data_IF_819628505787
#
_entry.id   IF_819628505787
#
_cell.length_a   1.000
_cell.length_b   1.000
_cell.length_c   1.000
_cell.angle_alpha   90.00
_cell.angle_beta   90.00
_cell.angle_gamma   90.00
#
_symmetry.space_group_name_H-M   'P 1'
#
loop_
_entity.id
_entity.type
_entity.pdbx_description
1 polymer ?
#
# COMPACT_ATOMS: atom_id res chain seq x y z
N UNK A 1 14.11 -10.03 -4.25
CA UNK A 1 13.61 -8.89 -3.23
C UNK A 1 12.34 -8.09 -4.22
N UNK A 2 11.50 -8.06 -3.25
CA UNK A 2 9.87 -7.82 -3.53
C UNK A 2 9.65 -5.91 -3.51
N UNK A 3 10.10 -5.80 -4.88
CA UNK A 3 10.10 -4.63 -4.84
C UNK A 3 8.75 -3.88 -4.46
N UNK A 4 8.70 -2.66 -4.19
CA UNK A 4 6.94 -2.46 -4.50
C UNK A 4 6.90 -0.51 -4.12
N UNK A 5 6.12 -0.18 -3.03
CA UNK A 5 5.87 0.94 -2.58
C UNK A 5 5.60 0.54 -1.16
N UNK A 6 6.28 1.67 0.03
CA UNK A 6 5.22 2.03 1.16
C UNK A 6 3.71 3.35 1.26
N UNK A 7 2.62 2.71 1.70
CA UNK A 7 1.64 3.62 2.01
C UNK A 7 1.22 3.81 3.62
N UNK A 8 1.09 4.43 3.66
CA UNK A 8 0.43 5.09 5.05
C UNK A 8 -0.64 4.77 5.76
N UNK A 9 -1.32 4.21 5.85
CA UNK A 9 -2.67 4.31 6.75
C UNK A 9 -2.71 5.37 7.71
N UNK A 10 -3.59 6.15 7.27
CA UNK A 10 -4.18 7.54 8.12
C UNK A 10 -4.49 6.57 9.45
N UNK A 11 -4.32 7.88 10.61
CA UNK A 11 -4.77 7.27 12.19
C UNK A 11 -6.34 7.83 11.79
N UNK A 12 -6.91 8.82 10.94
CA UNK A 12 -8.20 8.85 10.46
C UNK A 12 -8.99 7.63 10.21
N UNK A 13 -8.70 6.51 9.47
CA UNK A 13 -8.77 5.64 8.80
C UNK A 13 -9.40 4.31 9.93
N UNK A 14 -8.19 4.47 10.76
CA UNK A 14 -8.65 3.72 12.37
C UNK A 14 -8.31 2.37 12.05
N UNK A 15 -7.85 1.48 12.73
CA UNK A 15 -7.78 -0.03 13.18
C UNK A 15 -8.65 -0.51 12.70
N UNK A 16 -9.74 -0.49 11.81
CA UNK A 16 -10.95 -1.27 11.49
C UNK A 16 -9.90 -1.64 10.21
N UNK A 17 -9.33 -0.14 9.63
CA UNK A 17 -9.36 -0.06 8.45
C UNK A 17 -8.10 -1.43 8.20
N UNK A 18 -7.28 -0.72 8.47
CA UNK A 18 -5.78 -1.56 8.72
C UNK A 18 -6.10 -2.71 9.05
N UNK A 19 -6.85 -3.34 9.92
CA UNK A 19 -6.96 -5.24 10.12
C UNK A 19 -7.88 -5.53 9.12
N UNK A 20 -9.34 -4.94 8.01
CA UNK A 20 -9.61 -5.09 6.97
C UNK A 20 -9.07 -5.40 6.24
N UNK A 21 -7.90 -4.99 6.03
CA UNK A 21 -6.40 -5.27 5.16
C UNK A 21 -6.01 -6.70 4.47
N UNK A 22 -6.18 -7.01 6.26
CA UNK A 22 -5.22 -8.88 6.62
C UNK A 22 -6.48 -9.68 7.17
N UNK A 23 -7.82 -9.43 7.67
CA UNK A 23 -8.51 -10.92 8.01
C UNK A 23 -9.12 -11.40 7.41
N UNK A 24 -9.08 -10.81 6.24
CA UNK A 24 -9.88 -11.91 5.48
C UNK A 24 -11.47 -11.60 4.84
N UNK A 25 -11.58 -10.38 5.73
CA UNK A 25 -12.98 -9.42 5.44
C UNK A 25 -12.71 -8.71 3.77
N UNK A 26 -11.84 -8.23 3.35
CA UNK A 26 -11.78 -8.37 1.97
C UNK A 26 -11.38 -9.31 1.19
N UNK A 27 -11.59 -8.99 -0.26
CA UNK A 27 -10.63 -9.93 -1.66
C UNK A 27 -9.53 -8.93 -2.22
N UNK A 28 -10.05 -7.43 -2.38
CA UNK A 28 -9.54 -6.24 -2.88
C UNK A 28 -9.38 -5.38 -2.02
N UNK A 29 -8.47 -4.22 -2.60
CA UNK A 29 -8.50 -2.97 -1.93
C UNK A 29 -7.86 -2.03 -2.51
N UNK A 30 -8.22 -0.50 -2.80
CA UNK A 30 -8.02 0.33 -3.59
C UNK A 30 -6.80 1.23 -2.63
N UNK A 31 -5.63 1.39 -3.45
CA UNK A 31 -4.86 2.86 -2.94
C UNK A 31 -4.53 4.09 -4.53
N UNK A 32 -3.90 4.80 -4.27
CA UNK A 32 -4.02 5.85 -5.33
C UNK A 32 -2.20 6.33 -5.02
N UNK A 33 -1.62 6.83 -6.26
CA UNK A 33 -0.84 7.55 -6.03
C UNK A 33 -0.58 8.60 -7.26
N UNK A 34 0.31 9.46 -7.26
CA UNK A 34 0.31 10.84 -8.02
C UNK A 34 0.59 10.13 -9.24
N UNK A 35 0.06 10.54 -10.31
CA UNK A 35 1.06 10.55 -11.72
C UNK A 35 0.96 8.88 -12.37
N UNK A 36 1.46 8.64 -13.06
CA UNK A 36 1.67 7.45 -13.55
C UNK A 36 3.20 6.59 -13.08
N UNK A 37 3.36 5.47 -11.80
CA UNK A 37 4.56 4.88 -11.20
C UNK A 37 5.47 4.16 -13.11
N UNK A 38 6.37 4.71 -12.74
CA UNK A 38 7.49 4.20 -13.98
C UNK A 38 7.80 2.59 -13.66
N UNK A 39 8.39 2.25 -12.41
CA UNK A 39 9.02 1.37 -11.88
C UNK A 39 8.14 0.43 -11.34
N UNK A 40 6.78 0.45 -10.84
CA UNK A 40 5.88 -0.55 -10.34
C UNK A 40 5.12 -0.98 -11.34
N UNK A 41 5.19 -2.19 -11.13
CA UNK A 41 4.18 -3.56 -12.03
C UNK A 41 3.39 -4.78 -11.17
N UNK A 42 2.44 -5.39 -12.31
CA UNK A 42 1.54 -6.38 -10.94
C UNK A 42 2.58 -7.21 -10.55
N UNK A 43 2.53 -7.32 -9.36
CA UNK A 43 3.59 -8.33 -8.73
C UNK A 43 4.03 -7.68 -8.02
N UNK A 44 4.25 -6.42 -7.78
CA UNK A 44 5.18 -6.16 -6.70
C UNK A 44 4.12 -6.00 -5.76
N UNK A 45 4.66 -5.21 -4.53
CA UNK A 45 4.01 -5.33 -3.12
C UNK A 45 3.58 -3.76 -3.17
N UNK A 46 2.54 -3.20 -1.95
CA UNK A 46 2.77 -2.30 -1.13
C UNK A 46 2.42 -2.50 0.28
N UNK A 47 3.53 -2.18 0.97
CA UNK A 47 3.63 -2.18 2.07
C UNK A 47 2.83 -0.91 3.13
N UNK A 48 2.54 -1.46 3.94
CA UNK A 48 1.67 0.01 4.56
C UNK A 48 2.17 -0.19 6.08
N UNK A 49 2.25 1.18 6.38
CA UNK A 49 2.43 1.58 7.68
C UNK A 49 1.17 2.29 8.19
N UNK A 50 0.91 1.57 9.58
CA UNK A 50 0.24 2.21 10.26
C UNK A 50 0.99 2.35 11.80
N UNK A 51 0.67 3.97 12.55
CA UNK A 51 0.65 4.06 13.83
C UNK A 51 2.83 3.98 13.75
N UNK A 52 3.19 4.57 12.91
CA UNK A 52 4.62 4.41 12.49
C UNK A 52 5.52 3.12 12.96
N UNK A 53 4.54 1.73 12.65
CA UNK A 53 5.39 0.86 12.35
C UNK A 53 5.00 0.15 11.04
N UNK A 54 5.39 -0.58 10.29
CA UNK A 54 5.69 -1.81 9.23
C UNK A 54 4.75 -2.62 9.76
N UNK A 55 3.20 -2.85 9.26
CA UNK A 55 2.39 -3.82 9.82
C UNK A 55 2.31 -5.08 8.47
N UNK A 56 2.29 -4.83 7.41
CA UNK A 56 2.28 -5.69 6.59
C UNK A 56 2.25 -5.55 5.26
N UNK A 57 2.02 -6.73 4.13
CA UNK A 57 2.06 -5.88 2.56
C UNK A 57 1.05 -6.30 1.83
N UNK A 58 0.04 -6.31 0.71
CA UNK A 58 -0.48 -6.79 -0.20
C UNK A 58 0.23 -6.81 -1.78
N UNK A 59 -0.21 -8.11 -2.34
CA UNK A 59 0.42 -7.98 -3.44
C UNK A 59 -0.76 -6.75 -4.83
N UNK A 60 0.27 -6.42 -5.85
CA UNK A 60 -0.86 -5.78 -6.63
C UNK A 60 -0.91 -6.61 -7.37
N UNK A 61 -2.45 -7.00 -8.11
CA UNK A 61 -3.18 -7.22 -8.84
C UNK A 61 -3.38 -6.16 -9.99
N UNK A 62 -3.56 -5.22 -9.90
CA UNK A 62 -3.58 -4.16 -10.97
C UNK A 62 -3.12 -2.75 -10.57
N UNK A 63 -2.67 -2.20 -11.86
CA UNK A 63 -2.51 -0.63 -12.28
C UNK A 63 -3.12 -0.23 -13.22
N UNK A 64 -3.97 1.11 -12.70
CA UNK A 64 -5.20 1.56 -13.69
C UNK A 64 -4.77 2.65 -13.80
N UNK A 65 -3.70 3.45 -14.89
CA UNK A 65 -3.45 4.96 -14.76
C UNK A 65 -4.74 5.88 -15.98
N UNK A 66 -4.83 6.86 -15.37
CA UNK A 66 -5.47 7.65 -16.08
C UNK A 66 -6.92 7.79 -15.15
N UNK A 67 -6.72 7.15 -14.07
CA UNK A 67 -7.62 8.12 -13.41
C UNK A 67 -7.39 9.81 -12.72
N UNK A 68 -8.33 10.66 -12.43
CA UNK A 68 -8.16 11.89 -11.81
C UNK A 68 -8.71 11.96 -10.46
N UNK A 69 -7.62 12.90 -10.03
CA UNK A 69 -7.69 13.14 -8.62
C UNK A 69 -9.15 13.97 -8.52
N UNK A 70 -10.34 13.51 -7.45
CA UNK A 70 -11.33 14.83 -7.50
C UNK A 70 -11.09 16.17 -7.08
N UNK A 71 -10.11 16.14 -5.84
CA UNK A 71 -9.88 17.13 -5.52
C UNK A 71 -9.16 18.34 -6.43
N UNK A 72 -7.66 17.68 -6.93
CA UNK A 72 -7.08 18.81 -7.42
C UNK A 72 -6.81 18.68 -8.91
N UNK A 73 -7.89 17.57 -9.91
CA UNK A 73 -7.60 17.59 -10.79
C UNK A 73 -6.76 17.09 -11.82
N UNK A 74 -5.67 16.49 -10.94
CA UNK A 74 -4.17 16.17 -11.59
C UNK A 74 -4.51 14.67 -11.77
N UNK A 75 -3.61 13.88 -12.91
CA UNK A 75 -3.79 12.32 -13.33
C UNK A 75 -3.32 12.07 -12.15
N UNK A 76 -4.10 10.72 -11.51
CA UNK A 76 -3.32 9.97 -10.63
C UNK A 76 -3.38 8.20 -10.87
N UNK A 77 -2.86 7.25 -10.66
CA UNK A 77 -2.88 6.00 -10.86
C UNK A 77 -3.38 5.40 -9.17
N UNK A 78 -4.80 4.14 -9.63
CA UNK A 78 -5.07 3.45 -9.07
C UNK A 78 -4.16 2.35 -8.50
N UNK A 79 -4.52 1.45 -7.73
CA UNK A 79 -3.11 0.51 -7.38
C UNK A 79 -4.50 -0.64 -6.57
N UNK A 80 -4.53 -1.34 -7.19
CA UNK A 80 -5.58 -2.82 -6.90
C UNK A 80 -4.64 -3.54 -6.43
N UNK A 81 -5.04 -4.13 -4.98
CA UNK A 81 -4.19 -4.82 -4.24
C UNK A 81 -5.47 -6.37 -4.48
N UNK A 82 -4.51 -7.26 -4.15
CA UNK A 82 -5.19 -8.99 -3.00
C UNK A 82 -5.36 -8.63 -1.79
N UNK A 83 -6.52 -8.79 -1.31
CA UNK A 83 -6.44 -8.98 -0.15
C UNK A 83 -7.23 -10.80 0.71
N UNK A 84 -6.45 -10.95 1.34
CA UNK A 84 -6.17 -10.69 2.53
C UNK A 84 -4.67 -10.11 2.12
N UNK A 85 -3.58 -9.32 2.82
CA UNK A 85 -2.16 -9.44 2.30
C UNK A 85 -1.56 -10.18 3.71
N UNK A 86 -0.27 -10.31 3.99
CA UNK A 86 0.84 -10.71 4.71
C UNK A 86 0.70 -9.74 5.70
N UNK A 87 0.27 -10.44 7.22
CA UNK A 87 0.32 -9.42 8.14
C UNK A 87 1.64 -9.63 8.82
N UNK A 88 2.71 -8.75 9.58
CA UNK A 88 3.75 -9.01 10.21
C UNK A 88 3.49 -9.57 11.71
N UNK A 89 3.70 -10.74 11.84
CA UNK A 89 3.51 -10.95 13.27
C UNK A 89 4.11 -10.34 14.30
N UNK A 90 5.22 -9.54 14.13
CA UNK A 90 5.80 -8.53 14.99
C UNK A 90 6.34 -7.25 13.91
N UNK A 91 5.37 -6.25 14.04
CA UNK A 91 5.46 -4.99 13.18
C UNK A 91 6.43 -4.50 13.68
N UNK A 92 7.51 -4.08 12.57
CA UNK A 92 8.36 -2.93 12.77
C UNK A 92 8.35 -1.41 12.90
N UNK A 93 9.45 -1.23 13.64
CA UNK A 93 9.14 0.08 13.55
C UNK A 93 9.53 0.60 12.66
N UNK A 94 8.80 1.97 11.69
CA UNK A 94 9.04 2.49 11.02
C UNK A 94 8.27 4.01 10.38
N UNK A 95 9.10 5.27 10.25
CA UNK A 95 8.15 6.44 10.48
C UNK A 95 7.12 6.50 8.73
N UNK A 96 5.92 6.85 9.67
CA UNK A 96 5.13 7.12 8.55
C UNK A 96 5.44 8.56 8.11
N UNK A 97 4.81 8.58 6.33
CA UNK A 97 5.05 9.72 5.65
C UNK A 97 3.81 10.01 4.46
N UNK A 98 3.80 10.91 3.67
CA UNK A 98 2.88 11.33 2.76
C UNK A 98 2.90 10.80 1.60
N UNK A 99 1.67 10.16 0.46
CA UNK A 99 2.13 9.91 0.00
C UNK A 99 2.66 8.61 -0.17
N UNK A 100 3.56 8.05 -1.65
CA UNK A 100 3.95 7.07 -1.73
C UNK A 100 5.28 7.21 -2.36
N UNK A 101 6.29 6.00 -1.42
CA UNK A 101 7.68 6.05 -1.56
C UNK A 101 7.43 4.63 -2.03
N UNK A 102 9.64 4.97 -3.24
CA UNK A 102 9.74 3.12 -3.56
C UNK A 102 10.32 2.45 -2.39
N UNK A 103 10.37 1.70 -2.90
CA UNK A 103 10.64 0.42 -1.31
C UNK A 103 11.54 -0.66 -2.36
N UNK A 104 12.55 -1.37 -2.29
CA UNK A 104 13.24 -2.66 -2.76
C UNK A 104 12.73 -3.51 -2.03
N UNK A 105 12.05 -3.45 -0.94
CA UNK A 105 11.59 -4.85 0.30
C UNK A 105 12.85 -4.99 1.68
N UNK A 106 13.66 -3.83 1.45
CA UNK A 106 14.48 -4.35 2.54
C UNK A 106 14.05 -4.84 4.16
N UNK A 107 13.37 -3.57 4.29
CA UNK A 107 12.67 -3.85 5.74
C UNK A 107 11.78 -4.86 5.79
N UNK A 108 11.55 -5.70 4.95
CA UNK A 108 10.28 -7.01 5.26
C UNK A 108 11.57 -8.63 5.59
N UNK A 109 10.84 -8.91 6.57
CA UNK A 109 12.09 -10.47 7.32
C UNK A 109 11.82 -10.80 6.26
N UNK A 110 13.28 -11.67 6.22
CA UNK A 110 13.61 -12.92 5.44
C UNK A 110 12.87 -13.77 5.91
#
# INVERSE_FOLDING_TARGET
MDFGITKTIPASAGQQTADALYDGSLSEYEFHMAGSPSKLQVGHYVYTIFQNQLIGRLRIRALLPGAVNPKSGKPRTLIIVEAPGERLENPIPKQGHRGTRYTDGEDWPA
#
